data_IF_326212920808
#
_entry.id   IF_326212920808
#
_cell.length_a   1.000
_cell.length_b   1.000
_cell.length_c   1.000
_cell.angle_alpha   90.00
_cell.angle_beta   90.00
_cell.angle_gamma   90.00
#
_symmetry.space_group_name_H-M   'P 1'
#
loop_
_entity.id
_entity.type
_entity.pdbx_description
1 polymer ?
#
# COMPACT_ATOMS: atom_id res chain seq x y z
N UNK A 1 -12.91 -14.72 -11.65
CA UNK A 1 -12.39 -13.43 -11.80
C UNK A 1 -11.93 -12.20 -11.05
N UNK A 2 -10.81 -11.89 -10.82
CA UNK A 2 -10.23 -11.11 -10.14
C UNK A 2 -10.25 -9.49 -10.28
N UNK A 3 -11.40 -8.94 -9.38
CA UNK A 3 -11.28 -7.63 -9.35
C UNK A 3 -10.24 -6.55 -8.37
N UNK A 4 -9.56 -5.92 -9.61
CA UNK A 4 -9.18 -4.96 -9.52
C UNK A 4 -9.33 -3.34 -9.35
N UNK A 5 -8.99 -2.76 -7.84
CA UNK A 5 -9.84 -1.27 -8.06
C UNK A 5 -8.43 -0.68 -7.73
N UNK A 6 -8.35 -0.35 -9.39
CA UNK A 6 -6.52 1.00 -9.33
C UNK A 6 -7.43 2.19 -9.26
N UNK A 7 -6.05 2.93 -10.29
CA UNK A 7 -6.31 4.86 -9.68
C UNK A 7 -6.14 5.51 -8.53
N UNK A 8 -5.26 5.11 -7.94
CA UNK A 8 -4.71 5.59 -6.37
C UNK A 8 -3.45 5.83 -5.97
N UNK A 9 -2.57 5.41 -7.01
CA UNK A 9 -2.41 5.66 -8.04
C UNK A 9 -2.51 4.69 -9.65
N UNK A 10 -2.44 5.32 -10.98
CA UNK A 10 -2.83 4.65 -11.93
C UNK A 10 -1.37 3.20 -11.80
N UNK A 11 -0.18 3.83 -11.81
CA UNK A 11 0.71 3.20 -11.75
C UNK A 11 0.86 1.73 -11.29
N UNK A 12 0.52 2.23 -9.81
CA UNK A 12 0.59 0.94 -9.06
C UNK A 12 -0.75 -0.34 -9.01
N UNK A 13 -1.94 0.55 -9.89
CA UNK A 13 -2.24 -0.66 -10.55
C UNK A 13 -2.39 -1.39 -11.22
N UNK A 14 -1.65 -1.03 -12.34
CA UNK A 14 -0.61 -1.48 -13.53
C UNK A 14 0.89 -2.08 -13.18
N UNK A 15 1.32 -2.00 -12.09
CA UNK A 15 2.32 -2.88 -11.30
C UNK A 15 1.71 -3.89 -11.13
N UNK A 16 0.50 -4.04 -10.09
CA UNK A 16 0.22 -5.05 -9.62
C UNK A 16 -0.54 -6.00 -10.24
N UNK A 17 -1.17 -5.35 -11.78
CA UNK A 17 -1.87 -6.48 -12.96
C UNK A 17 -0.63 -6.98 -13.61
N UNK A 18 0.40 -6.22 -13.66
CA UNK A 18 1.74 -6.82 -14.49
C UNK A 18 2.26 -7.70 -13.03
N UNK A 19 2.56 -7.44 -12.33
CA UNK A 19 3.05 -8.52 -11.05
C UNK A 19 2.53 -9.96 -11.19
N UNK A 20 0.90 -9.49 -11.09
CA UNK A 20 -0.33 -10.95 -11.19
C UNK A 20 0.33 -11.88 -12.30
N UNK A 21 0.58 -11.01 -13.73
CA UNK A 21 0.58 -11.67 -14.71
C UNK A 21 2.17 -12.64 -14.95
N UNK A 22 3.22 -12.13 -14.20
CA UNK A 22 4.59 -12.70 -14.30
C UNK A 22 4.01 -13.33 -13.08
N UNK A 23 3.71 -13.44 -12.04
CA UNK A 23 3.63 -14.73 -11.01
C UNK A 23 2.61 -16.01 -11.20
N UNK A 24 1.77 -15.81 -12.11
CA UNK A 24 0.50 -16.94 -12.31
C UNK A 24 0.86 -16.86 -14.07
N UNK A 25 2.29 -17.09 -14.48
CA UNK A 25 2.49 -17.45 -15.37
C UNK A 25 2.06 -18.71 -16.24
N UNK A 26 0.87 -18.59 -17.56
CA UNK A 26 0.38 -19.73 -17.83
C UNK A 26 1.72 -20.13 -19.05
N UNK A 27 1.17 -21.46 -19.61
CA UNK A 27 1.76 -22.04 -20.94
C UNK A 27 1.36 -21.46 -22.29
N UNK A 28 -0.28 -21.22 -22.26
CA UNK A 28 -0.84 -20.34 -22.90
C UNK A 28 -1.42 -19.00 -22.17
N UNK A 29 -2.53 -18.72 -23.44
CA UNK A 29 -2.77 -17.28 -22.68
C UNK A 29 -4.10 -17.50 -21.70
N UNK A 30 -5.06 -18.31 -21.79
CA UNK A 30 -5.85 -18.96 -21.07
C UNK A 30 -5.94 -19.83 -19.82
N UNK A 31 -4.26 -19.74 -19.35
CA UNK A 31 -3.39 -20.21 -18.25
C UNK A 31 -3.50 -18.90 -17.19
N UNK A 32 -3.49 -17.97 -17.86
CA UNK A 32 -3.55 -16.13 -17.04
C UNK A 32 -4.74 -16.28 -16.06
N UNK A 33 -4.81 -15.73 -15.01
CA UNK A 33 -5.76 -15.57 -14.13
C UNK A 33 -6.51 -13.85 -14.66
N UNK A 34 -7.86 -14.59 -14.86
CA UNK A 34 -8.59 -13.78 -15.41
C UNK A 34 -9.05 -12.79 -14.16
N UNK A 35 -8.86 -11.21 -14.62
CA UNK A 35 -9.16 -10.03 -14.06
C UNK A 35 -9.96 -9.03 -14.50
N UNK A 36 -10.53 -8.10 -13.71
CA UNK A 36 -11.10 -6.98 -14.61
C UNK A 36 -10.03 -5.58 -13.96
N UNK A 37 -9.68 -5.02 -14.09
CA UNK A 37 -9.14 -3.84 -14.01
C UNK A 37 -10.13 -2.50 -14.06
N UNK A 38 -10.33 -2.06 -12.60
CA UNK A 38 -11.32 -0.52 -12.89
C UNK A 38 -10.41 0.66 -12.07
N UNK A 39 -9.66 0.85 -13.26
CA UNK A 39 -8.86 2.02 -12.92
C UNK A 39 -9.22 3.88 -12.76
N UNK A 40 -9.99 3.60 -11.84
CA UNK A 40 -10.33 5.32 -11.32
C UNK A 40 -10.01 6.21 -10.41
N UNK A 41 -9.06 6.45 -11.14
CA UNK A 41 -8.42 8.34 -10.87
C UNK A 41 -8.83 9.00 -10.30
N UNK A 42 -10.22 9.00 -10.45
CA UNK A 42 -10.82 10.55 -9.88
C UNK A 42 -11.15 9.99 -8.16
N UNK A 43 -10.53 9.30 -8.13
CA UNK A 43 -10.93 9.15 -6.03
C UNK A 43 -10.29 10.27 -5.29
N UNK A 44 -10.74 10.90 -4.63
CA UNK A 44 -10.08 11.72 -3.68
C UNK A 44 -9.14 11.76 -3.07
N UNK A 45 -7.66 12.28 -2.98
CA UNK A 45 -6.34 11.99 -2.49
C UNK A 45 -6.87 11.74 -0.67
N UNK A 46 -6.38 11.06 -0.72
CA UNK A 46 -6.32 9.93 0.70
C UNK A 46 -5.68 10.47 1.94
N UNK A 47 -4.72 10.85 1.38
CA UNK A 47 -4.06 11.87 2.73
C UNK A 47 -4.98 13.11 2.96
N UNK A 48 -5.50 13.66 2.24
CA UNK A 48 -6.06 14.93 2.13
C UNK A 48 -7.04 14.63 3.47
N UNK A 49 -7.67 13.53 2.55
CA UNK A 49 -8.87 13.47 3.32
C UNK A 49 -9.00 12.45 4.74
N UNK A 50 -7.64 12.38 4.88
CA UNK A 50 -7.36 11.97 6.91
C UNK A 50 -6.92 12.79 7.42
N UNK A 51 -8.24 13.39 8.46
CA UNK A 51 -8.10 14.29 9.59
C UNK A 51 -6.67 14.47 10.46
N UNK A 52 -6.22 14.97 10.89
CA UNK A 52 -5.23 15.21 11.98
C UNK A 52 -5.70 13.86 12.94
N UNK A 53 -5.07 12.58 12.90
CA UNK A 53 -5.73 11.30 13.92
C UNK A 53 -4.87 11.84 15.07
N UNK A 54 -6.03 11.94 16.17
CA UNK A 54 -5.88 11.92 18.12
C UNK A 54 -5.76 10.52 17.90
N UNK A 55 -4.80 10.36 18.87
CA UNK A 55 -4.40 8.93 18.86
C UNK A 55 -5.35 7.86 19.34
N UNK A 56 -6.43 8.48 19.61
CA UNK A 56 -7.61 7.65 20.53
C UNK A 56 -8.80 7.38 19.67
N UNK A 57 -9.16 6.09 19.44
CA UNK A 57 -10.13 4.97 18.94
C UNK A 57 -11.20 5.80 19.13
N UNK A 58 -11.45 6.50 19.86
CA UNK A 58 -13.62 7.19 20.04
C UNK A 58 -13.59 8.04 19.65
N UNK A 59 -12.77 9.07 18.75
CA UNK A 59 -13.12 10.20 17.38
C UNK A 59 -12.33 10.19 16.31
N UNK A 60 -13.37 9.22 15.47
CA UNK A 60 -12.68 8.84 14.38
C UNK A 60 -12.76 10.31 13.29
N UNK A 61 -13.16 11.46 13.99
CA UNK A 61 -13.32 12.64 12.82
C UNK A 61 -12.94 13.69 14.32
N UNK A 62 -11.92 14.90 14.07
CA UNK A 62 -11.84 16.00 14.20
C UNK A 62 -12.54 17.21 14.14
N UNK A 63 -13.54 17.28 13.06
CA UNK A 63 -14.33 18.25 12.57
C UNK A 63 -15.49 17.58 11.54
N UNK A 64 -16.84 17.90 11.57
CA UNK A 64 -17.57 17.93 10.35
C UNK A 64 -16.82 18.18 9.12
N UNK A 65 -16.16 19.27 8.41
CA UNK A 65 -15.28 18.93 7.38
C UNK A 65 -14.72 17.77 7.15
N UNK A 66 -14.06 16.96 8.44
CA UNK A 66 -13.00 15.50 8.35
C UNK A 66 -13.76 14.66 7.67
N UNK A 67 -14.95 14.59 8.31
CA UNK A 67 -15.91 13.73 8.22
C UNK A 67 -16.38 13.51 6.60
N UNK A 68 -16.88 14.52 6.21
CA UNK A 68 -17.49 14.98 4.69
C UNK A 68 -16.14 14.67 3.95
N UNK A 69 -14.88 14.86 3.91
CA UNK A 69 -13.91 14.41 3.20
C UNK A 69 -13.65 12.63 3.50
N UNK A 70 -14.02 12.21 4.32
CA UNK A 70 -13.62 10.77 4.89
C UNK A 70 -14.84 10.06 3.87
N UNK A 71 -16.12 10.67 4.12
CA UNK A 71 -17.23 10.13 3.25
C UNK A 71 -17.56 10.09 1.85
N UNK A 72 -16.72 11.34 1.13
CA UNK A 72 -16.74 11.84 -0.38
C UNK A 72 -15.52 10.40 -0.48
N UNK A 73 -14.33 9.92 0.07
CA UNK A 73 -14.32 9.36 -0.65
C UNK A 73 -14.52 7.40 -0.02
N UNK A 74 -15.48 7.02 0.80
CA UNK A 74 -15.48 5.88 0.71
C UNK A 74 -16.93 6.32 -0.10
N UNK A 75 -17.37 6.96 -0.32
CA UNK A 75 -18.38 6.80 -1.79
C UNK A 75 -17.87 6.84 -2.95
N UNK A 76 -16.64 6.95 -3.20
CA UNK A 76 -16.10 6.77 -4.29
C UNK A 76 -15.19 5.64 -4.73
N UNK A 77 -14.56 4.77 -2.97
CA UNK A 77 -14.45 3.59 -3.51
C UNK A 77 -15.80 2.11 -3.61
N UNK A 78 -16.71 3.04 -2.86
CA UNK A 78 -18.08 1.70 -2.83
C UNK A 78 -18.58 1.63 -4.29
N UNK A 79 -18.75 2.80 -4.63
CA UNK A 79 -19.22 3.08 -6.54
C UNK A 79 -18.36 1.84 -7.52
N UNK A 80 -17.06 2.31 -6.87
CA UNK A 80 -15.74 1.29 -8.12
C UNK A 80 -15.73 0.05 -7.27
N UNK A 81 -15.68 -0.25 -6.27
CA UNK A 81 -16.20 -1.68 -5.98
C UNK A 81 -17.55 -2.34 -6.73
N UNK A 82 -18.35 -1.55 -6.74
CA UNK A 82 -19.36 -1.87 -6.99
C UNK A 82 -19.54 -2.45 -8.41
N UNK A 83 -18.66 -1.60 -8.92
CA UNK A 83 -18.81 -1.83 -10.72
C UNK A 83 -17.94 -3.60 -11.17
N UNK A 84 -17.47 -3.64 -10.23
CA UNK A 84 -16.40 -4.79 -9.77
C UNK A 84 -17.59 -6.32 -9.39
N UNK A 85 -18.30 -5.90 -8.49
CA UNK A 85 -19.61 -6.71 -7.81
C UNK A 85 -20.29 -6.99 -9.45
N UNK A 86 -20.93 -6.18 -9.83
CA UNK A 86 -21.73 -6.16 -10.97
C UNK A 86 -21.09 -6.65 -12.63
N UNK A 87 -19.79 -6.92 -12.52
CA UNK A 87 -18.88 -7.34 -13.32
C UNK A 87 -18.50 -8.98 -12.65
N UNK A 88 -19.11 -9.21 -11.70
CA UNK A 88 -19.32 -10.90 -11.21
C UNK A 88 -17.90 -11.28 -10.31
N UNK A 89 -17.32 -10.41 -10.39
CA UNK A 89 -15.68 -10.76 -9.51
C UNK A 89 -15.82 -11.23 -8.23
N UNK A 90 -14.80 -12.56 -8.53
CA UNK A 90 -15.18 -13.24 -6.81
C UNK A 90 -14.63 -12.32 -5.66
N UNK A 91 -13.71 -11.82 -5.74
CA UNK A 91 -13.35 -10.31 -4.72
C UNK A 91 -12.32 -9.36 -5.30
N UNK A 92 -11.91 -8.77 -4.57
CA UNK A 92 -11.84 -7.40 -4.84
C UNK A 92 -10.37 -7.14 -4.07
N UNK A 93 -9.43 -6.66 -4.98
CA UNK A 93 -7.50 -6.22 -4.76
C UNK A 93 -8.37 -4.64 -4.34
N UNK A 94 -7.59 -3.46 -3.98
CA UNK A 94 -7.39 -2.62 -3.45
C UNK A 94 -5.59 -1.95 -4.14
N UNK A 95 -5.30 -1.76 -4.86
CA UNK A 95 -3.32 -1.84 -4.41
C UNK A 95 -3.15 -0.20 -4.35
N UNK A 96 -3.84 -0.26 -2.66
CA UNK A 96 -3.57 1.46 -2.16
C UNK A 96 -3.18 0.89 -0.54
N UNK A 97 -1.88 0.98 -0.12
CA UNK A 97 -2.32 0.98 1.20
C UNK A 97 -3.42 1.65 2.40
N UNK A 98 -2.69 3.17 1.79
CA UNK A 98 -3.54 4.04 2.25
C UNK A 98 -5.51 4.19 2.44
N UNK A 99 -5.78 3.19 1.41
CA UNK A 99 -7.10 3.12 1.55
C UNK A 99 -7.94 2.21 1.92
N UNK A 100 -7.06 1.29 3.05
CA UNK A 100 -7.32 0.55 3.88
C UNK A 100 -7.84 0.82 5.08
N UNK A 101 -7.33 2.39 5.27
CA UNK A 101 -7.76 2.96 6.35
C UNK A 101 -9.76 3.30 6.48
N UNK A 102 -10.51 2.80 5.11
CA UNK A 102 -11.78 3.04 4.74
C UNK A 102 -12.29 1.35 4.37
N UNK A 103 -11.44 0.35 5.17
CA UNK A 103 -11.40 -0.74 4.93
C UNK A 103 -12.80 -1.74 5.62
N UNK A 104 -13.16 -1.31 6.78
CA UNK A 104 -14.28 -1.94 7.44
C UNK A 104 -15.39 -0.94 7.07
N UNK A 105 -15.35 0.17 6.71
CA UNK A 105 -17.20 0.39 6.15
C UNK A 105 -17.10 0.21 4.83
N UNK A 106 -15.78 0.26 3.99
CA UNK A 106 -15.83 -0.36 2.62
C UNK A 106 -16.76 -2.27 2.65
N UNK A 107 -16.11 -2.99 3.28
CA UNK A 107 -15.80 -3.95 3.43
C UNK A 107 -17.98 -4.56 3.56
N UNK A 108 -17.86 -3.24 4.95
CA UNK A 108 -19.94 -3.53 5.36
C UNK A 108 -20.43 -2.81 4.20
N UNK A 109 -20.72 -2.61 2.98
CA UNK A 109 -21.36 -2.34 1.68
C UNK A 109 -20.87 -2.97 0.67
N UNK A 110 -20.52 -4.09 0.60
CA UNK A 110 -20.15 -4.55 -0.48
C UNK A 110 -19.48 -6.21 -0.38
N UNK A 111 -20.64 -6.91 -1.24
CA UNK A 111 -20.95 -8.18 -0.71
C UNK A 111 -19.87 -9.28 -1.03
N UNK A 112 -19.01 -9.05 -2.00
CA UNK A 112 -17.52 -9.87 -2.06
C UNK A 112 -16.70 -9.80 -1.22
N UNK A 113 -15.52 -10.52 -0.84
CA UNK A 113 -14.38 -10.32 0.08
C UNK A 113 -13.87 -9.34 -0.43
N UNK A 114 -12.90 -8.18 0.22
CA UNK A 114 -12.43 -7.07 -0.68
C UNK A 114 -10.71 -7.67 0.47
N UNK A 115 -9.94 -7.49 -0.13
CA UNK A 115 -8.80 -8.54 0.37
C UNK A 115 -7.91 -7.21 1.02
N UNK A 116 -7.39 -7.95 2.45
CA UNK A 116 -7.36 -6.65 3.57
C UNK A 116 -5.72 -6.53 3.22
N UNK A 117 -5.23 -5.93 2.21
CA UNK A 117 -3.40 -5.98 2.11
C UNK A 117 -2.51 -5.74 3.39
N UNK A 118 -3.21 -4.87 3.90
CA UNK A 118 -2.12 -4.97 5.36
C UNK A 118 -1.73 -6.21 6.70
N UNK A 119 -3.25 -6.83 6.65
CA UNK A 119 -3.26 -8.01 6.91
C UNK A 119 -2.88 -9.07 6.49
N UNK A 120 -2.80 -9.34 5.06
CA UNK A 120 -1.65 -10.25 4.10
C UNK A 120 0.02 -9.91 4.25
N UNK A 121 0.14 -8.69 4.14
CA UNK A 121 1.86 -8.63 4.83
C UNK A 121 2.20 -8.69 6.31
N UNK A 122 1.21 -8.52 7.28
CA UNK A 122 1.29 -9.09 8.66
C UNK A 122 1.30 -11.28 8.46
N UNK A 123 0.60 -11.90 7.80
CA UNK A 123 0.24 -12.78 7.51
C UNK A 123 1.62 -13.26 6.82
N UNK A 124 2.29 -13.25 6.23
CA UNK A 124 3.23 -12.97 5.20
C UNK A 124 4.80 -13.09 6.01
N UNK A 125 4.82 -12.10 6.82
CA UNK A 125 5.61 -11.33 7.99
C UNK A 125 5.69 -12.19 8.84
N UNK A 126 4.55 -13.24 8.99
CA UNK A 126 4.51 -14.05 10.62
C UNK A 126 5.34 -15.34 9.95
N UNK A 127 5.14 -15.89 8.60
CA UNK A 127 6.31 -16.90 7.96
C UNK A 127 7.61 -16.61 8.05
N UNK A 128 7.94 -15.67 8.17
CA UNK A 128 9.55 -15.12 7.83
C UNK A 128 10.49 -14.41 8.92
N UNK A 129 9.69 -14.01 10.10
CA UNK A 129 10.42 -13.37 10.99
C UNK A 129 9.88 -13.77 12.24
N UNK A 130 10.42 -13.75 12.77
CA UNK A 130 10.38 -14.33 14.89
C UNK A 130 9.73 -13.13 15.17
N UNK A 131 8.67 -13.08 16.27
CA UNK A 131 8.03 -12.41 17.29
C UNK A 131 8.92 -11.69 17.95
N UNK A 132 8.21 -9.80 18.13
CA UNK A 132 9.04 -9.38 18.85
C UNK A 132 9.87 -8.73 17.35
N UNK A 133 10.59 -8.94 16.79
CA UNK A 133 11.23 -8.75 15.72
C UNK A 133 11.01 -6.83 14.89
N UNK A 134 11.75 -6.35 14.71
CA UNK A 134 11.85 -4.72 14.77
C UNK A 134 11.83 -4.66 12.33
N UNK A 135 10.20 -4.64 12.54
CA UNK A 135 10.07 -4.24 10.91
C UNK A 135 9.81 -2.85 10.86
N UNK A 136 10.74 -2.08 9.31
CA UNK A 136 10.53 -0.82 9.05
C UNK A 136 8.96 -0.70 8.39
N UNK A 137 8.94 0.28 8.14
CA UNK A 137 8.16 0.78 7.41
C UNK A 137 8.01 1.50 6.48
N UNK A 138 7.77 1.79 5.52
CA UNK A 138 8.32 2.82 4.25
C UNK A 138 6.66 3.15 3.74
N UNK A 139 6.01 4.30 3.94
CA UNK A 139 4.48 4.75 3.67
C UNK A 139 4.21 6.16 3.40
N UNK A 140 3.41 6.54 2.96
CA UNK A 140 3.02 8.19 2.91
C UNK A 140 2.67 8.72 4.44
N UNK A 141 2.53 9.61 4.61
CA UNK A 141 2.42 10.01 5.60
C UNK A 141 0.80 9.74 6.43
N UNK A 142 -0.07 9.69 5.15
CA UNK A 142 -1.56 9.43 5.29
C UNK A 142 -1.73 7.85 5.89
N UNK A 143 -0.75 6.50 5.14
CA UNK A 143 -0.94 5.55 5.68
C UNK A 143 -0.05 5.39 7.13
N UNK A 144 0.99 6.16 7.66
CA UNK A 144 1.36 6.49 8.93
C UNK A 144 0.47 7.07 10.11
N UNK A 145 -0.39 8.11 9.94
CA UNK A 145 -1.33 8.94 10.41
C UNK A 145 -2.84 7.98 10.84
N UNK A 146 -3.16 7.31 9.74
CA UNK A 146 -4.06 6.13 10.26
C UNK A 146 -3.80 5.06 10.97
N UNK A 147 -2.45 4.76 10.75
CA UNK A 147 -2.23 3.58 11.64
C UNK A 147 -2.40 1.87 11.49
N UNK A 148 -2.96 1.93 10.11
CA UNK A 148 -3.62 0.60 9.24
C UNK A 148 -2.55 -0.35 9.81
N UNK A 149 -1.24 -0.36 9.89
CA UNK A 149 -0.49 -1.43 9.94
C UNK A 149 -0.15 -1.58 11.35
N UNK A 150 -0.26 -0.38 12.17
CA UNK A 150 0.16 -0.33 13.80
C UNK A 150 -1.17 -1.32 14.44
N UNK A 151 -2.00 -1.14 14.08
CA UNK A 151 -3.14 -1.64 14.51
C UNK A 151 -3.41 -3.52 14.15
N UNK A 152 -2.55 -3.82 13.21
CA UNK A 152 -2.10 -5.30 13.09
C UNK A 152 -0.74 -5.98 13.55
N UNK A 153 0.22 -4.91 13.55
CA UNK A 153 1.35 -5.46 13.90
C UNK A 153 1.77 -5.23 15.27
N UNK A 154 1.34 -4.38 16.33
CA UNK A 154 1.76 -4.07 17.53
C UNK A 154 1.84 -4.78 18.30
N UNK A 155 0.87 -5.88 18.56
CA UNK A 155 0.77 -7.14 19.46
C UNK A 155 2.15 -8.26 19.03
N UNK A 156 2.55 -8.14 17.82
CA UNK A 156 3.33 -9.34 17.43
C UNK A 156 5.31 -8.38 16.75
N UNK A 157 5.08 -7.04 16.70
CA UNK A 157 6.53 -6.42 15.96
C UNK A 157 6.55 -5.59 16.29
N UNK A 158 7.76 -4.71 16.64
CA UNK A 158 8.20 -3.56 16.85
C UNK A 158 8.17 -2.64 15.45
N UNK A 159 6.93 -2.09 14.85
CA UNK A 159 7.22 -1.24 13.67
C UNK A 159 8.09 0.03 13.79
N UNK A 160 8.97 0.00 13.16
CA UNK A 160 9.86 1.56 13.03
C UNK A 160 9.95 2.21 11.75
N UNK A 161 10.02 3.47 11.84
CA UNK A 161 9.86 4.42 10.55
C UNK A 161 11.40 5.17 10.29
N UNK A 162 11.26 5.74 9.67
CA UNK A 162 12.28 6.55 9.03
C UNK A 162 11.95 8.32 9.92
N UNK A 163 12.94 9.13 10.61
CA UNK A 163 12.79 9.88 11.10
C UNK A 163 12.13 11.25 10.46
N UNK A 164 11.77 12.59 11.05
CA UNK A 164 10.80 13.54 10.54
C UNK A 164 11.53 14.16 9.19
N UNK A 165 12.63 14.08 9.02
CA UNK A 165 13.78 14.44 7.97
C UNK A 165 13.57 13.84 6.77
N UNK A 166 13.70 11.90 7.31
CA UNK A 166 14.16 11.35 6.04
C UNK A 166 12.52 11.06 5.64
N UNK A 167 11.63 11.35 6.22
CA UNK A 167 10.07 10.50 5.99
C UNK A 167 9.98 11.76 4.87
N UNK A 168 10.20 13.36 4.87
CA UNK A 168 9.77 14.39 3.83
C UNK A 168 10.26 14.11 2.93
N UNK A 169 12.07 14.35 2.97
CA UNK A 169 12.84 14.44 2.22
C UNK A 169 13.68 12.94 1.77
N UNK A 170 13.03 12.16 1.93
CA UNK A 170 13.28 11.32 1.23
C UNK A 170 12.04 10.18 0.63
N UNK A 171 11.17 9.63 1.46
CA UNK A 171 9.90 8.85 1.84
C UNK A 171 9.19 9.21 0.54
N UNK A 172 8.44 10.70 1.01
CA UNK A 172 7.61 12.02 0.44
C UNK A 172 8.10 11.98 -1.14
N UNK A 173 9.05 12.79 -1.19
CA UNK A 173 9.45 12.74 -2.19
C UNK A 173 10.19 11.99 -3.28
N UNK A 174 10.25 10.62 -2.76
CA UNK A 174 10.70 9.62 -3.75
C UNK A 174 9.54 9.17 -4.40
N UNK A 175 8.04 8.99 -3.56
CA UNK A 175 6.48 8.28 -3.42
C UNK A 175 6.30 9.65 -5.01
N UNK A 176 6.26 10.67 -4.58
CA UNK A 176 5.83 12.67 -5.58
C UNK A 176 6.68 12.03 -6.89
N UNK A 177 7.91 11.60 -6.98
CA UNK A 177 8.55 11.77 -8.01
C UNK A 177 8.54 9.81 -9.17
N UNK A 178 7.81 8.80 -8.26
CA UNK A 178 7.47 7.94 -9.40
C UNK A 178 5.93 8.49 -10.04
N UNK A 179 4.87 9.11 -8.99
CA UNK A 179 3.68 9.46 -9.56
C UNK A 179 4.12 10.62 -10.58
N UNK A 180 5.18 11.39 -11.01
CA UNK A 180 5.69 12.27 -11.89
C UNK A 180 6.41 11.68 -13.07
N UNK A 181 6.35 10.62 -12.91
CA UNK A 181 7.50 9.17 -13.43
C UNK A 181 8.60 9.33 -13.41
N UNK A 182 9.18 10.08 -13.15
CA UNK A 182 10.56 10.76 -12.40
C UNK A 182 11.14 9.32 -11.49
N UNK A 183 11.23 8.33 -12.09
CA UNK A 183 11.59 6.85 -11.33
C UNK A 183 13.33 6.89 -11.29
N UNK A 184 14.21 6.68 -11.89
CA UNK A 184 15.07 7.13 -11.90
C UNK A 184 15.62 8.09 -10.55
N UNK A 185 15.16 9.33 -10.24
CA UNK A 185 15.00 10.02 -9.63
C UNK A 185 14.74 9.90 -7.76
N UNK A 186 13.54 9.10 -7.78
CA UNK A 186 12.85 8.36 -6.93
C UNK A 186 13.90 7.34 -6.63
N UNK A 187 14.51 6.52 -7.19
CA UNK A 187 15.49 5.68 -6.64
C UNK A 187 16.38 6.07 -5.92
N UNK A 188 16.98 7.02 -6.61
CA UNK A 188 17.99 7.68 -5.83
C UNK A 188 18.01 8.03 -4.46
N UNK A 189 16.84 9.15 -4.38
CA UNK A 189 16.09 9.61 -3.21
C UNK A 189 15.81 9.24 -2.38
N UNK A 190 15.13 7.33 -2.29
CA UNK A 190 14.77 6.89 -1.09
C UNK A 190 15.57 5.69 -0.40
N UNK A 191 17.06 6.13 -1.25
CA UNK A 191 18.31 5.09 -0.37
C UNK A 191 18.39 5.82 0.91
N UNK A 192 18.75 6.64 1.62
CA UNK A 192 18.84 7.31 3.12
C UNK A 192 18.04 6.83 4.22
N UNK A 193 16.60 6.74 3.51
CA UNK A 193 15.59 5.95 4.13
C UNK A 193 15.47 4.60 4.46
N UNK A 194 15.70 3.85 3.28
CA UNK A 194 16.42 2.38 3.44
C UNK A 194 17.42 2.37 4.32
N UNK A 195 18.29 2.86 4.02
CA UNK A 195 19.99 2.85 4.83
C UNK A 195 19.56 2.55 6.11
N UNK A 196 18.82 3.84 6.65
CA UNK A 196 18.07 4.43 7.79
C UNK A 196 17.80 2.90 9.06
N UNK A 197 17.07 2.10 7.76
CA UNK A 197 16.01 1.50 8.28
C UNK A 197 16.80 0.24 8.83
N UNK A 198 18.12 0.00 7.57
CA UNK A 198 18.97 -1.40 7.38
C UNK A 198 19.72 -0.92 9.02
N UNK A 199 20.15 0.32 9.50
CA UNK A 199 21.18 0.42 10.47
C UNK A 199 20.87 0.25 11.78
N UNK A 200 19.31 0.89 11.49
CA UNK A 200 18.65 0.14 12.48
C UNK A 200 17.67 -1.33 13.22
N UNK A 201 18.74 -2.43 12.39
CA UNK A 201 18.36 -3.49 12.39
C UNK A 201 17.16 -4.21 12.56
N UNK A 202 16.66 -3.23 10.98
CA UNK A 202 14.82 -3.97 10.76
C UNK A 202 15.37 -5.16 10.27
N UNK A 203 14.58 -6.41 10.50
CA UNK A 203 14.73 -7.54 9.71
C UNK A 203 14.02 -7.65 8.44
N UNK A 204 13.07 -6.88 8.45
CA UNK A 204 12.06 -6.93 7.09
C UNK A 204 11.81 -4.94 7.01
N UNK A 205 11.45 -4.44 5.72
CA UNK A 205 11.02 -3.62 5.31
C UNK A 205 10.03 -3.34 4.60
N UNK A 206 8.89 -3.11 5.10
CA UNK A 206 7.53 -3.24 4.66
C UNK A 206 7.26 -2.01 3.54
N UNK A 207 7.11 -1.89 1.78
CA UNK A 207 6.93 -0.80 1.35
C UNK A 207 5.28 -0.43 1.22
N UNK A 208 4.89 0.16 2.10
CA UNK A 208 3.45 0.18 2.38
C UNK A 208 3.06 1.71 1.27
N UNK A 209 3.59 1.73 0.70
CA UNK A 209 3.42 2.71 -0.73
C UNK A 209 3.96 2.34 -2.06
N UNK A 210 2.80 1.75 -2.50
CA UNK A 210 2.79 1.09 -3.73
C UNK A 210 3.68 1.63 -4.55
N UNK A 211 3.70 2.59 -4.84
CA UNK A 211 4.87 3.71 -6.01
C UNK A 211 6.61 2.93 -5.39
N UNK A 212 6.78 2.86 -4.15
CA UNK A 212 8.01 2.47 -3.41
C UNK A 212 8.28 1.15 -4.51
N UNK A 213 7.55 0.08 -4.77
CA UNK A 213 8.23 -0.85 -5.38
C UNK A 213 8.86 -0.82 -6.92
N UNK A 214 8.26 0.22 -7.11
CA UNK A 214 8.57 0.82 -9.03
C UNK A 214 9.45 1.68 -8.73
N UNK A 215 10.02 2.74 -8.07
CA UNK A 215 11.46 2.93 -7.40
C UNK A 215 12.60 2.34 -7.05
N UNK A 216 12.40 0.99 -6.51
CA UNK A 216 13.52 0.01 -5.61
C UNK A 216 13.84 -0.69 -6.61
N UNK A 217 12.86 -1.63 -7.39
CA UNK A 217 13.14 -2.50 -8.60
C UNK A 217 13.13 -2.16 -10.04
N UNK A 218 13.11 -1.17 -10.47
CA UNK A 218 13.39 -0.22 -11.60
C UNK A 218 15.03 -0.36 -12.12
N UNK A 219 15.84 -0.28 -10.75
CA UNK A 219 17.02 -0.12 -10.89
C UNK A 219 17.92 -1.72 -9.70
N UNK A 220 18.23 -2.81 -10.86
CA UNK A 220 18.38 -3.70 -10.79
C UNK A 220 20.32 -3.88 -10.39
N UNK A 221 20.60 -2.15 -10.44
CA UNK A 221 22.01 -2.23 -10.11
C UNK A 221 22.15 -0.93 -8.70
N UNK A 222 21.46 -1.01 -7.93
CA UNK A 222 21.89 -0.60 -7.08
C UNK A 222 22.60 -1.57 -5.86
N UNK A 223 23.78 -1.35 -6.16
CA UNK A 223 24.86 -1.89 -5.39
C UNK A 223 24.48 -1.69 -3.56
N UNK A 224 23.35 -1.07 -3.13
CA UNK A 224 23.88 -1.09 -1.90
C UNK A 224 22.58 -1.86 -0.94
N UNK A 225 21.32 -2.39 -1.99
CA UNK A 225 21.06 -3.42 -1.71
C UNK A 225 20.82 -4.52 -1.84
N UNK A 226 21.67 -5.66 -1.31
CA UNK A 226 22.79 -6.35 -1.82
C UNK A 226 21.38 -7.53 -1.35
N UNK A 227 20.24 -7.94 -1.19
CA UNK A 227 18.83 -8.50 -1.19
C UNK A 227 17.85 -7.81 -1.60
N UNK A 228 16.93 -8.12 -2.65
CA UNK A 228 16.29 -8.06 -2.61
C UNK A 228 14.89 -8.97 -1.01
N UNK A 229 15.29 -9.50 -0.53
CA UNK A 229 14.81 -10.37 0.53
C UNK A 229 14.24 -9.22 1.33
N UNK A 230 15.10 -8.68 1.77
CA UNK A 230 15.03 -7.31 3.08
C UNK A 230 13.44 -6.91 2.89
N UNK A 231 12.77 -6.63 1.76
CA UNK A 231 11.81 -5.88 1.28
C UNK A 231 10.45 -6.71 1.04
N UNK A 232 9.48 -6.30 1.91
CA UNK A 232 8.26 -7.06 1.41
C UNK A 232 7.11 -6.33 0.57
N UNK A 233 7.10 -6.30 -0.46
CA UNK A 233 6.03 -5.39 -1.48
C UNK A 233 4.57 -6.01 -1.36
N UNK A 234 3.62 -5.18 -0.66
CA UNK A 234 2.56 -5.67 -0.62
C UNK A 234 1.57 -5.84 -1.74
N UNK A 235 2.22 -5.35 -2.99
CA UNK A 235 1.76 -6.19 -4.01
C UNK A 235 2.38 -7.36 -4.78
N UNK A 236 3.13 -8.33 -4.40
CA UNK A 236 3.34 -9.28 -3.84
C UNK A 236 2.94 -10.43 -3.11
N UNK A 237 2.37 -9.86 -2.37
CA UNK A 237 1.85 -10.89 -1.05
C UNK A 237 0.16 -11.44 -1.58
#
# INVERSE_FOLDING_TARGET
MIGILGGMGTQAGLDFCNKLAIQYRGKIDQDYPLFFLYNKSDIPGRPESIGKSTGTISNKFESISSKKKYEKVLKSLVYGCKKLEKAKCKFIVIPCNTAHYWYEDLQKKIKIPIINMPKEVFNHTKKKCKKNSKIGLLATEGTLKTRVYDKIFNKNYELFFPNNKLQKQSVNKAIRDVKMGNVKRAAKIIQPAIKYLIKNRCKKIILGCTELPIAIFAFKSIKTVKSSKIFLDPNLI
#
